data_IF_160473300240
#
_entry.id   IF_160473300240
#
_cell.length_a   1.000
_cell.length_b   1.000
_cell.length_c   1.000
_cell.angle_alpha   90.00
_cell.angle_beta   90.00
_cell.angle_gamma   90.00
#
_symmetry.space_group_name_H-M   'P 1'
#
loop_
_entity.id
_entity.type
_entity.pdbx_description
1 polymer ?
#
# COMPACT_ATOMS: atom_id res chain seq x y z
N UNK A 1 14.77 -18.90 78.66
CA UNK A 1 13.20 -19.17 77.77
C UNK A 1 12.60 -17.82 77.73
N UNK A 2 13.41 -17.07 76.58
CA UNK A 2 12.48 -16.08 75.59
C UNK A 2 12.50 -16.41 74.22
N UNK A 3 11.29 -16.35 74.10
CA UNK A 3 10.44 -16.36 72.25
C UNK A 3 10.35 -14.29 72.27
N UNK A 4 11.32 -14.67 70.77
CA UNK A 4 11.03 -13.40 70.11
C UNK A 4 9.93 -13.44 68.93
N UNK A 5 8.53 -12.65 69.16
CA UNK A 5 7.77 -12.60 68.22
C UNK A 5 8.45 -12.07 66.76
N UNK A 6 7.91 -12.87 66.09
CA UNK A 6 8.53 -12.21 64.15
C UNK A 6 7.13 -11.58 63.67
N UNK A 7 7.28 -10.26 63.98
CA UNK A 7 6.04 -9.27 63.19
C UNK A 7 6.15 -9.95 61.94
N UNK A 8 4.71 -10.22 61.39
CA UNK A 8 4.76 -10.69 60.14
C UNK A 8 4.06 -9.17 59.86
N UNK A 9 4.81 -7.76 58.91
CA UNK A 9 4.06 -7.61 58.13
C UNK A 9 3.18 -7.93 56.86
N UNK A 10 2.00 -7.40 56.16
CA UNK A 10 1.22 -7.89 55.45
C UNK A 10 2.35 -7.53 54.25
N UNK A 11 2.63 -7.80 53.21
CA UNK A 11 2.88 -7.34 52.31
C UNK A 11 1.88 -7.38 50.89
N UNK A 12 1.11 -5.68 50.72
CA UNK A 12 0.45 -5.75 49.61
C UNK A 12 1.08 -5.91 48.34
N UNK A 13 0.31 -6.57 47.50
CA UNK A 13 1.04 -6.91 46.25
C UNK A 13 -0.47 -5.92 45.49
N UNK A 14 0.70 -5.18 44.98
CA UNK A 14 -0.11 -4.29 44.25
C UNK A 14 -0.02 -4.58 42.37
N UNK A 15 -1.38 -4.73 41.96
CA UNK A 15 -1.88 -5.55 40.99
C UNK A 15 -1.70 -4.31 40.48
N UNK A 16 -0.35 -4.86 39.07
CA UNK A 16 -0.06 -3.45 37.93
C UNK A 16 -1.36 -4.07 37.31
N UNK A 17 -2.28 -2.99 36.98
CA UNK A 17 -2.97 -3.00 35.76
C UNK A 17 -2.13 -2.39 34.81
N UNK A 18 -1.56 -3.27 34.46
CA UNK A 18 -1.08 -2.71 32.48
C UNK A 18 -2.13 -2.42 31.58
N UNK A 19 -2.23 -0.69 31.59
CA UNK A 19 -3.54 -0.74 30.60
C UNK A 19 -2.53 -1.16 29.22
N UNK A 20 -3.48 -2.20 28.46
CA UNK A 20 -3.89 -2.79 27.02
C UNK A 20 -2.79 -1.37 26.40
N UNK A 21 -1.77 -2.27 25.31
CA UNK A 21 -0.94 -1.23 24.76
C UNK A 21 -1.98 -0.53 23.43
N UNK A 22 -2.47 0.98 23.70
CA UNK A 22 -3.00 1.22 22.77
C UNK A 22 -3.00 0.79 21.38
N UNK A 23 -3.93 0.18 20.60
CA UNK A 23 -3.80 0.29 19.17
C UNK A 23 -3.20 1.31 18.84
N UNK A 24 -1.63 1.39 18.21
CA UNK A 24 -1.72 2.66 17.28
C UNK A 24 -1.85 2.64 16.31
N UNK A 25 -3.08 4.04 15.91
CA UNK A 25 -3.55 3.75 14.98
C UNK A 25 -2.99 4.52 13.29
N UNK A 26 -2.89 3.06 12.70
CA UNK A 26 -2.31 2.92 11.44
C UNK A 26 -3.07 4.10 10.78
N UNK A 27 -2.25 5.00 10.60
CA UNK A 27 -2.42 5.92 9.77
C UNK A 27 -2.08 5.56 8.36
N UNK A 28 -3.20 6.08 7.42
CA UNK A 28 -3.44 5.60 6.00
C UNK A 28 -2.60 6.16 5.38
N UNK A 29 -2.34 5.83 3.62
CA UNK A 29 -1.56 6.11 2.87
C UNK A 29 -2.57 7.23 2.06
N UNK A 30 -4.10 7.07 2.24
CA UNK A 30 -4.72 8.27 1.77
C UNK A 30 -5.00 9.26 2.80
N UNK A 31 -4.84 9.46 3.99
CA UNK A 31 -5.17 10.18 4.78
C UNK A 31 -3.30 11.19 4.72
N UNK A 32 -2.27 10.26 5.25
CA UNK A 32 -1.07 10.70 5.45
C UNK A 32 0.09 10.27 4.40
N UNK A 33 -0.48 10.99 3.22
CA UNK A 33 0.42 10.71 1.78
C UNK A 33 2.01 10.83 1.95
N UNK A 34 2.76 9.91 1.79
CA UNK A 34 3.86 9.82 1.81
C UNK A 34 4.86 11.20 1.13
N UNK A 35 5.83 11.58 2.46
CA UNK A 35 6.83 12.65 1.52
C UNK A 35 7.63 12.35 0.81
N UNK A 36 8.34 13.25 -0.05
CA UNK A 36 9.02 13.23 -1.15
C UNK A 36 10.19 11.98 -0.32
N UNK A 37 10.81 11.03 -1.23
CA UNK A 37 11.94 10.13 -0.91
C UNK A 37 11.50 9.17 0.62
N UNK A 38 10.17 9.27 1.07
CA UNK A 38 9.45 8.24 1.95
C UNK A 38 9.84 6.97 1.08
N UNK A 39 10.63 5.92 1.87
CA UNK A 39 10.99 4.48 1.51
C UNK A 39 9.50 3.84 2.33
N UNK A 40 8.26 4.30 2.42
CA UNK A 40 7.24 3.44 3.31
C UNK A 40 6.56 2.33 2.29
N UNK A 41 6.76 1.13 3.04
CA UNK A 41 6.46 0.00 2.46
C UNK A 41 7.11 -0.61 1.57
N UNK A 42 8.51 0.12 1.27
CA UNK A 42 9.13 -0.65 0.22
C UNK A 42 8.79 0.11 -1.17
N UNK A 43 8.17 0.95 -1.50
CA UNK A 43 7.64 2.42 -2.31
C UNK A 43 8.33 3.50 -2.11
N UNK A 44 8.30 4.09 -3.17
CA UNK A 44 9.36 5.03 -3.37
C UNK A 44 7.99 6.39 -3.44
N UNK A 45 7.87 7.28 -2.80
CA UNK A 45 7.07 9.06 -3.17
C UNK A 45 7.98 9.89 -3.67
N UNK A 46 7.74 10.44 -4.49
CA UNK A 46 8.06 11.90 -4.72
C UNK A 46 7.43 12.61 -4.26
N UNK A 47 6.60 12.44 -3.20
CA UNK A 47 5.89 13.62 -2.60
C UNK A 47 4.63 14.10 -3.35
N UNK A 48 4.20 13.21 -4.45
CA UNK A 48 3.04 13.59 -5.31
C UNK A 48 2.14 12.16 -5.82
N UNK A 49 3.32 11.14 -6.50
CA UNK A 49 3.47 9.97 -6.55
C UNK A 49 3.87 8.75 -5.79
N UNK A 50 2.40 8.24 -4.82
CA UNK A 50 3.41 6.72 -4.33
C UNK A 50 3.82 5.71 -5.20
N UNK A 51 4.87 4.94 -5.75
CA UNK A 51 4.92 3.90 -6.26
C UNK A 51 5.34 3.05 -5.65
N UNK A 52 4.90 1.39 -5.62
CA UNK A 52 5.40 0.09 -4.91
C UNK A 52 5.34 -0.86 -5.90
N UNK A 53 5.83 -1.71 -6.05
CA UNK A 53 6.21 -2.99 -6.61
C UNK A 53 5.48 -4.29 -5.96
N UNK A 54 4.33 -4.68 -6.65
CA UNK A 54 4.40 -6.34 -5.70
C UNK A 54 4.25 -7.80 -6.99
N UNK A 55 5.07 -8.83 -6.30
CA UNK A 55 5.98 -9.04 -6.87
C UNK A 55 5.80 -10.58 -6.34
N UNK A 56 4.90 -11.47 -6.42
CA UNK A 56 4.55 -12.40 -5.71
C UNK A 56 4.86 -13.97 -6.91
N UNK A 57 5.71 -13.92 -7.76
CA UNK A 57 5.88 -14.50 -8.83
C UNK A 57 4.75 -14.90 -10.03
N UNK A 58 3.66 -14.96 -9.52
CA UNK A 58 2.10 -15.02 -10.42
C UNK A 58 1.42 -13.48 -10.37
N UNK A 59 0.80 -13.41 -11.37
CA UNK A 59 0.63 -12.74 -11.53
C UNK A 59 -1.39 -11.79 -10.83
N UNK A 60 -2.32 -13.66 -10.64
CA UNK A 60 -2.76 -13.65 -9.73
C UNK A 60 -3.20 -13.11 -8.56
N UNK A 61 -1.17 -13.65 -7.88
CA UNK A 61 -0.75 -13.57 -6.07
C UNK A 61 -0.65 -11.84 -5.98
N UNK A 62 0.35 -11.56 -7.00
CA UNK A 62 0.30 -10.24 -7.09
C UNK A 62 -0.55 -9.07 -6.81
N UNK A 63 -1.40 -9.54 -7.69
CA UNK A 63 -2.68 -8.68 -7.71
C UNK A 63 -3.73 -8.62 -6.58
N UNK A 64 -3.97 -9.86 -5.78
CA UNK A 64 -4.46 -10.05 -4.70
C UNK A 64 -4.02 -8.94 -3.37
N UNK A 65 -2.23 -9.12 -3.33
CA UNK A 65 -1.47 -8.81 -2.57
C UNK A 65 -1.90 -7.28 -2.61
N UNK A 66 -2.01 -6.56 -4.12
CA UNK A 66 -2.57 -5.24 -4.26
C UNK A 66 -3.32 -4.69 -3.99
N UNK A 67 -4.54 -5.34 -4.16
CA UNK A 67 -5.98 -5.34 -3.70
C UNK A 67 -5.74 -4.93 -2.12
N UNK A 68 -5.75 -6.31 -1.07
CA UNK A 68 -5.63 -5.74 0.24
C UNK A 68 -4.78 -4.61 0.58
N UNK A 69 -3.80 -4.34 -0.18
CA UNK A 69 -3.64 -2.87 0.02
C UNK A 69 -3.53 -2.25 0.05
N UNK A 70 -4.88 -1.53 -1.20
CA UNK A 70 -5.65 -0.56 -1.02
C UNK A 70 -6.71 -0.83 -0.36
N UNK A 71 -7.12 -1.96 -0.21
CA UNK A 71 -8.64 -1.47 1.32
C UNK A 71 -7.75 -1.28 2.42
N UNK A 72 -6.07 -1.53 3.13
CA UNK A 72 -5.67 -1.33 4.29
C UNK A 72 -5.38 0.08 3.96
N UNK A 73 -5.08 0.61 3.20
CA UNK A 73 -4.42 2.22 2.87
C UNK A 73 -5.35 3.15 2.79
N UNK A 74 -7.02 2.64 2.20
CA UNK A 74 -7.59 3.45 2.54
C UNK A 74 -8.75 3.67 1.14
N UNK A 75 -8.64 2.87 0.33
CA UNK A 75 -8.39 3.33 -1.47
C UNK A 75 -9.78 2.13 -1.63
N UNK A 76 -10.36 1.42 -0.91
CA UNK A 76 -11.72 0.38 -1.32
C UNK A 76 -12.93 0.54 -2.22
N UNK A 77 -13.07 2.45 -1.90
CA UNK A 77 -14.10 2.87 -3.15
C UNK A 77 -13.75 3.57 -4.00
N UNK A 78 -12.55 2.95 -4.22
CA UNK A 78 -11.83 3.01 -6.16
C UNK A 78 -12.22 2.27 -6.85
N UNK A 79 -13.19 2.01 -7.68
CA UNK A 79 -12.97 0.90 -8.88
C UNK A 79 -12.47 0.51 -9.52
N UNK A 80 -11.56 -1.03 -8.98
CA UNK A 80 -10.53 -1.47 -9.69
C UNK A 80 -11.11 -2.87 -10.59
N UNK A 81 -10.31 -3.12 -11.36
CA UNK A 81 -10.35 -4.80 -11.89
C UNK A 81 -10.94 -6.22 -10.98
N UNK A 82 -11.94 -7.11 -11.04
CA UNK A 82 -12.37 -7.75 -10.27
C UNK A 82 -11.62 -8.77 -10.05
N UNK A 83 -10.82 -9.05 -10.78
CA UNK A 83 -9.40 -10.02 -10.59
C UNK A 83 -8.52 -9.97 -11.58
N UNK A 84 -7.24 -10.76 -11.58
CA UNK A 84 -6.08 -10.78 -12.37
C UNK A 84 -6.89 -11.07 -14.26
N UNK A 85 -7.57 -11.68 -14.23
CA UNK A 85 -8.16 -12.12 -15.81
C UNK A 85 -8.88 -10.62 -16.77
N UNK A 86 -9.14 -10.02 -15.27
CA UNK A 86 -10.03 -8.49 -16.08
C UNK A 86 -8.52 -7.56 -16.42
N UNK A 87 -8.13 -7.77 -15.10
CA UNK A 87 -6.93 -6.81 -15.38
C UNK A 87 -5.92 -6.62 -16.58
N UNK A 88 -5.79 -8.22 -16.84
CA UNK A 88 -5.33 -9.11 -18.15
C UNK A 88 -5.79 -8.12 -19.50
N UNK A 89 -6.90 -7.69 -19.30
CA UNK A 89 -7.76 -6.59 -20.56
C UNK A 89 -6.85 -5.35 -20.57
N UNK A 90 -6.77 -4.61 -19.57
CA UNK A 90 -5.77 -3.35 -20.34
C UNK A 90 -4.74 -3.74 -20.46
N UNK A 91 -3.99 -4.73 -20.58
CA UNK A 91 -3.14 -4.89 -21.08
C UNK A 91 -2.39 -4.69 -22.81
N UNK A 92 -1.73 -3.90 -22.97
CA UNK A 92 -1.28 -3.54 -24.44
C UNK A 92 -1.07 -5.20 -25.22
N UNK A 93 -1.66 -5.32 -26.33
CA UNK A 93 -0.92 -5.86 -27.21
C UNK A 93 0.43 -6.52 -27.09
N UNK A 94 1.15 -6.97 -27.06
CA UNK A 94 2.54 -7.07 -27.52
C UNK A 94 3.10 -6.96 -29.08
N UNK A 95 2.44 -7.18 -30.05
CA UNK A 95 2.52 -6.53 -31.24
C UNK A 95 2.50 -5.02 -31.54
N UNK A 96 1.69 -4.62 -30.74
CA UNK A 96 1.37 -3.18 -30.91
C UNK A 96 2.02 -2.37 -29.69
N UNK A 97 2.79 -2.70 -28.73
CA UNK A 97 2.49 -1.82 -27.22
C UNK A 97 4.05 -0.86 -27.65
N UNK A 98 4.34 -1.22 -28.40
CA UNK A 98 5.60 0.49 -28.93
C UNK A 98 4.75 1.54 -29.62
N UNK A 99 4.16 0.90 -30.71
CA UNK A 99 2.84 2.11 -30.83
C UNK A 99 1.98 2.88 -30.23
N UNK A 100 1.62 1.87 -29.35
CA UNK A 100 0.30 2.03 -28.23
C UNK A 100 1.21 2.87 -27.26
N UNK A 101 1.86 2.73 -26.63
CA UNK A 101 2.31 3.41 -25.55
C UNK A 101 2.77 4.75 -25.83
N UNK A 102 2.87 5.17 -27.02
CA UNK A 102 2.74 6.48 -27.24
C UNK A 102 1.05 7.50 -26.71
N UNK A 103 0.28 6.67 -26.96
CA UNK A 103 -1.26 6.91 -27.11
C UNK A 103 -1.87 6.30 -25.42
N UNK A 104 -1.20 5.42 -24.85
CA UNK A 104 -1.74 5.19 -23.74
C UNK A 104 -0.89 4.44 -22.26
N UNK A 105 -1.05 3.98 -21.42
CA UNK A 105 -0.52 3.20 -20.56
C UNK A 105 -0.50 1.51 -20.41
N UNK A 106 0.46 0.74 -20.15
CA UNK A 106 0.53 -0.78 -20.19
C UNK A 106 -0.43 -1.01 -18.81
N UNK A 107 -1.63 -0.95 -18.52
CA UNK A 107 -2.10 -0.94 -17.32
C UNK A 107 -3.63 -0.29 -17.27
N UNK A 108 -4.27 -0.63 -15.94
CA UNK A 108 -5.31 0.15 -15.83
C UNK A 108 -4.98 1.51 -14.81
N UNK A 109 -6.02 2.36 -15.34
CA UNK A 109 -6.07 3.74 -15.17
C UNK A 109 -6.95 4.42 -14.49
N UNK A 110 -7.49 4.71 -13.63
CA UNK A 110 -8.64 5.32 -12.55
C UNK A 110 -7.90 6.42 -11.57
N UNK A 111 -7.92 7.53 -11.37
CA UNK A 111 -8.04 8.42 -10.70
C UNK A 111 -8.48 7.84 -9.25
N UNK A 112 -7.17 7.82 -8.15
CA UNK A 112 -5.86 8.55 -7.86
C UNK A 112 -4.66 7.36 -8.52
N UNK A 113 -5.16 6.00 -8.94
CA UNK A 113 -5.01 4.87 -9.17
C UNK A 113 -4.02 4.59 -10.23
N UNK A 114 -2.91 4.16 -10.51
CA UNK A 114 -2.65 3.14 -11.58
C UNK A 114 -1.88 2.09 -11.57
N UNK A 115 -2.40 0.79 -12.36
CA UNK A 115 -1.90 -0.53 -11.90
C UNK A 115 -1.40 -0.80 -13.21
N UNK A 116 -0.46 -0.95 -13.42
CA UNK A 116 0.15 -0.69 -14.56
C UNK A 116 1.34 -2.33 -14.49
N UNK A 117 1.36 -3.10 -15.62
CA UNK A 117 2.25 -4.01 -15.76
C UNK A 117 3.83 -3.37 -16.14
N UNK A 118 4.60 -4.40 -15.67
CA UNK A 118 5.77 -3.81 -15.96
C UNK A 118 6.53 -4.15 -17.25
N UNK A 119 7.63 -3.22 -17.10
CA UNK A 119 8.12 -2.98 -19.01
C UNK A 119 9.03 -4.34 -19.06
N UNK A 120 9.27 -4.59 -20.55
CA UNK A 120 10.08 -5.83 -21.01
C UNK A 120 11.04 -5.76 -20.24
N UNK A 121 11.57 -7.47 -19.61
CA UNK A 121 12.05 -7.65 -19.08
C UNK A 121 12.09 -7.28 -17.36
N UNK A 122 10.82 -6.82 -17.02
CA UNK A 122 10.41 -6.90 -15.83
C UNK A 122 10.10 -8.14 -14.77
N UNK A 123 10.11 -8.10 -13.80
CA UNK A 123 9.80 -9.57 -12.91
C UNK A 123 8.84 -10.46 -13.50
N UNK A 124 8.80 -11.42 -13.60
CA UNK A 124 7.41 -12.15 -14.45
C UNK A 124 6.21 -12.18 -12.88
N UNK A 125 4.88 -11.89 -13.80
CA UNK A 125 4.13 -11.83 -12.80
C UNK A 125 4.05 -10.92 -11.71
N UNK A 126 4.75 -10.12 -11.84
CA UNK A 126 4.68 -8.19 -10.87
C UNK A 126 3.81 -7.26 -11.44
N UNK A 127 2.95 -6.75 -10.41
CA UNK A 127 2.20 -5.33 -11.31
C UNK A 127 2.87 -3.84 -10.26
N UNK A 128 2.63 -3.18 -11.15
CA UNK A 128 3.20 -1.54 -10.40
C UNK A 128 2.52 -1.04 -10.07
N UNK A 129 2.15 -0.90 -8.68
CA UNK A 129 1.15 0.31 -8.25
C UNK A 129 1.29 1.39 -8.07
N UNK A 130 0.83 2.78 -8.95
CA UNK A 130 1.37 4.46 -8.62
C UNK A 130 -0.12 4.87 -7.79
N UNK A 131 -0.03 5.90 -7.00
CA UNK A 131 -1.03 6.28 -5.96
C UNK A 131 -0.41 7.54 -5.91
N UNK A 132 -1.53 8.29 -6.59
CA UNK A 132 -1.51 10.22 -6.40
C UNK A 132 -2.35 10.54 -5.31
N UNK A 133 -1.66 11.57 -5.23
CA UNK A 133 -1.78 12.71 -3.62
C UNK A 133 -3.48 13.56 -3.95
N UNK A 134 -4.72 13.11 -3.65
CA UNK A 134 -5.70 13.67 -4.10
C UNK A 134 -5.57 15.39 -3.61
N UNK A 135 -4.86 15.50 -2.22
CA UNK A 135 -4.68 16.48 -1.84
C UNK A 135 -3.90 17.89 -2.61
N UNK A 136 -3.21 17.43 -3.33
CA UNK A 136 -2.00 18.27 -4.10
C UNK A 136 -3.08 18.83 -4.90
N UNK A 137 -2.57 20.12 -5.36
CA UNK A 137 -3.05 21.27 -6.08
C UNK A 137 -3.05 20.72 -7.75
N UNK A 138 -4.02 20.58 -8.57
CA UNK A 138 -4.35 20.35 -10.07
C UNK A 138 -3.83 18.76 -9.64
N UNK A 139 -4.01 18.13 -8.59
CA UNK A 139 -3.55 16.63 -9.22
C UNK A 139 -4.40 16.06 -10.39
N UNK A 140 -5.81 16.57 -10.90
CA UNK A 140 -6.17 15.87 -11.74
C UNK A 140 -5.29 15.93 -13.21
N UNK A 141 -4.72 17.06 -13.20
CA UNK A 141 -3.75 17.99 -14.17
C UNK A 141 -2.49 17.13 -14.24
N UNK A 142 -1.82 16.66 -12.87
CA UNK A 142 -0.48 15.95 -12.44
C UNK A 142 -0.90 14.64 -13.12
N UNK A 143 -1.88 14.26 -12.59
CA UNK A 143 -2.35 12.55 -12.90
C UNK A 143 -2.56 12.02 -14.58
N UNK A 144 -2.88 13.21 -14.99
CA UNK A 144 -3.01 12.75 -16.69
C UNK A 144 -1.67 13.46 -17.28
N UNK A 145 -0.69 14.19 -16.41
CA UNK A 145 0.92 14.41 -17.60
C UNK A 145 1.47 13.50 -17.35
N UNK A 146 2.22 13.39 -18.86
CA UNK A 146 3.23 12.67 -19.29
C UNK A 146 4.61 13.42 -18.96
#
# INVERSE_FOLDING_TARGET
MALRAVSRRPVFLASYDDPAPAEVEKVRLRQDFPETGSDRYGGLSDGYCFRIVFAAGRLERSYDLLRQFLQEEGYEAVPVPADADELKKFRLPPKLRHQLSLFGEDGYVHNPLKILFPPQGGKRGAVILEIYNEAEAGHLLKFHRR
#
